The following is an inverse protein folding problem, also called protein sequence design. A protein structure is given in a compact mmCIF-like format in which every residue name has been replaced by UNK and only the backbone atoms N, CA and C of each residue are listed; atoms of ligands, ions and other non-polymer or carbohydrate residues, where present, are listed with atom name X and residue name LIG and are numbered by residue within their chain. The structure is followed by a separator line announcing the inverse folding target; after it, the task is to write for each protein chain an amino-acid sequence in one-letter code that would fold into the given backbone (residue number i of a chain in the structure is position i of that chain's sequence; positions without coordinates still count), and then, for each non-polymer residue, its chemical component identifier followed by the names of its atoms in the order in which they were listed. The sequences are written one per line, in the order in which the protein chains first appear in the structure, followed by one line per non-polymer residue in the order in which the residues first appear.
data_IF_991746492477
#
_entry.id   IF_991746492477
#
_cell.length_a   1.000
_cell.length_b   1.000
_cell.length_c   1.000
_cell.angle_alpha   90.00
_cell.angle_beta   90.00
_cell.angle_gamma   90.00
#
_symmetry.space_group_name_H-M   'P 1'
#
loop_
_entity.id
_entity.type
_entity.pdbx_description
1 polymer ?
#
# COMPACT_ATOMS: atom_id res chain seq x y z
N UNK A 1 16.59 15.32 -50.88
CA UNK A 1 16.85 15.97 -49.45
C UNK A 1 16.10 16.59 -48.32
N UNK A 2 14.58 16.60 -48.61
CA UNK A 2 14.02 16.78 -47.82
C UNK A 2 13.06 15.41 -46.84
N UNK A 3 13.06 14.60 -47.76
CA UNK A 3 11.87 13.34 -47.18
C UNK A 3 13.37 12.83 -46.25
N UNK A 4 14.93 12.68 -45.96
CA UNK A 4 15.68 12.45 -44.74
C UNK A 4 15.48 12.91 -43.66
N UNK A 5 15.06 14.67 -43.96
CA UNK A 5 15.06 14.84 -42.18
C UNK A 5 13.93 14.78 -42.16
N UNK A 6 12.72 14.64 -42.81
CA UNK A 6 11.87 14.29 -41.88
C UNK A 6 11.39 13.14 -41.53
N UNK A 7 12.21 12.02 -41.82
CA UNK A 7 12.07 10.65 -41.09
C UNK A 7 12.92 10.97 -40.02
N UNK A 8 14.31 11.63 -40.32
CA UNK A 8 15.00 12.19 -38.47
C UNK A 8 14.63 12.57 -37.98
N UNK A 9 13.48 13.75 -37.88
CA UNK A 9 12.40 14.38 -36.83
C UNK A 9 11.66 13.33 -36.20
N UNK A 10 10.63 12.77 -37.38
CA UNK A 10 10.08 11.52 -36.60
C UNK A 10 10.98 10.53 -35.58
N UNK A 11 11.76 10.11 -36.13
CA UNK A 11 13.11 9.21 -35.23
C UNK A 11 13.02 9.97 -34.14
N UNK A 12 13.39 11.40 -34.24
CA UNK A 12 13.47 11.83 -32.26
C UNK A 12 12.11 11.95 -31.65
N UNK A 13 10.95 12.60 -32.77
CA UNK A 13 10.22 12.25 -31.63
C UNK A 13 9.33 11.39 -30.75
N UNK A 14 9.53 10.14 -31.37
CA UNK A 14 9.13 9.02 -31.04
C UNK A 14 9.64 8.67 -29.68
N UNK A 15 10.75 8.89 -29.38
CA UNK A 15 11.35 8.02 -28.41
C UNK A 15 11.13 9.49 -27.31
N UNK A 16 11.31 10.61 -27.78
CA UNK A 16 10.80 11.54 -26.39
C UNK A 16 9.07 11.23 -25.94
N UNK A 17 8.41 10.90 -27.06
CA UNK A 17 6.76 10.40 -26.50
C UNK A 17 7.03 9.56 -25.49
N UNK A 18 7.73 8.43 -25.47
CA UNK A 18 8.14 7.51 -25.40
C UNK A 18 8.62 7.59 -23.59
N UNK A 19 9.24 8.50 -23.78
CA UNK A 19 9.71 8.99 -22.06
C UNK A 19 8.98 9.79 -21.64
N UNK A 20 8.36 10.68 -22.37
CA UNK A 20 7.54 11.44 -21.41
C UNK A 20 5.97 10.74 -20.80
N UNK A 21 5.60 9.90 -21.71
CA UNK A 21 4.64 9.15 -21.23
C UNK A 21 5.34 8.20 -20.13
N UNK A 22 5.71 7.77 -20.01
CA UNK A 22 6.82 6.50 -18.75
C UNK A 22 6.75 7.20 -17.77
N UNK A 23 7.27 8.34 -17.92
CA UNK A 23 7.76 9.90 -16.43
C UNK A 23 6.20 9.89 -16.19
N UNK A 24 5.37 10.30 -16.87
CA UNK A 24 3.82 10.52 -16.03
C UNK A 24 3.11 9.09 -15.51
N UNK A 25 3.51 8.17 -16.24
CA UNK A 25 2.72 7.00 -15.49
C UNK A 25 3.96 6.94 -13.99
N UNK A 26 5.15 6.68 -13.86
CA UNK A 26 5.37 6.78 -12.39
C UNK A 26 5.38 8.39 -11.55
N UNK A 27 5.02 8.96 -11.68
CA UNK A 27 4.61 10.26 -11.27
C UNK A 27 3.22 9.93 -10.83
N UNK A 28 2.39 9.19 -11.16
CA UNK A 28 0.85 8.80 -11.37
C UNK A 28 0.61 7.72 -9.67
N UNK A 29 1.37 6.92 -9.79
CA UNK A 29 1.82 5.80 -9.12
C UNK A 29 2.46 6.11 -7.49
N UNK A 30 3.53 7.63 -7.69
CA UNK A 30 3.86 8.01 -6.26
C UNK A 30 2.99 8.78 -5.84
N UNK A 31 2.00 9.88 -6.40
CA UNK A 31 1.12 10.43 -6.22
C UNK A 31 -0.10 9.76 -5.25
N UNK A 32 -0.27 8.26 -5.38
CA UNK A 32 -1.48 7.29 -5.26
C UNK A 32 -0.69 6.56 -4.25
N UNK A 33 0.46 5.87 -3.89
CA UNK A 33 1.07 5.18 -3.08
C UNK A 33 1.11 6.04 -1.58
N UNK A 34 1.69 7.57 -2.17
CA UNK A 34 2.04 8.86 -1.22
C UNK A 34 0.70 9.09 -0.33
N UNK A 35 -0.53 9.01 -0.98
CA UNK A 35 -2.07 9.82 -0.37
C UNK A 35 -2.24 8.37 0.06
N UNK A 36 -2.24 6.97 0.13
CA UNK A 36 -2.91 5.55 0.89
C UNK A 36 -1.68 5.89 1.79
N UNK A 37 -0.66 5.61 1.69
CA UNK A 37 0.41 5.75 2.62
C UNK A 37 -0.17 7.00 4.29
N UNK A 38 0.10 7.90 3.61
CA UNK A 38 -0.33 9.52 4.63
C UNK A 38 -2.17 9.11 5.36
N UNK A 39 -3.02 8.96 4.40
CA UNK A 39 -4.29 8.71 4.56
C UNK A 39 -4.44 7.51 6.27
N UNK A 40 -3.25 6.38 5.78
CA UNK A 40 -3.19 5.19 6.21
C UNK A 40 -2.61 5.86 7.84
N UNK A 41 -1.70 6.61 7.89
CA UNK A 41 -1.07 6.89 8.88
C UNK A 41 -1.64 8.17 10.07
N UNK A 42 -2.84 9.30 9.08
CA UNK A 42 -3.57 9.90 9.56
C UNK A 42 -4.44 9.79 10.52
N UNK A 43 -4.80 8.12 9.99
CA UNK A 43 -6.24 7.41 10.85
C UNK A 43 -5.41 5.82 11.97
N UNK A 44 -4.33 6.17 12.15
CA UNK A 44 -3.59 5.18 12.71
C UNK A 44 -4.25 4.99 14.29
N UNK A 45 -4.63 3.73 14.54
CA UNK A 45 -5.14 3.44 15.77
C UNK A 45 -4.02 3.03 16.64
N UNK A 46 -2.53 3.38 17.65
CA UNK A 46 -1.90 2.71 18.22
C UNK A 46 -2.16 2.05 19.61
N UNK A 47 -3.71 2.79 19.71
CA UNK A 47 -3.50 2.67 21.42
C UNK A 47 -4.74 1.23 21.16
N UNK A 48 -5.15 0.80 20.34
CA UNK A 48 -5.89 -0.92 19.62
C UNK A 48 -5.23 -1.79 19.74
N UNK A 49 -5.88 -2.28 21.09
CA UNK A 49 -5.36 -3.42 21.25
C UNK A 49 -4.56 -3.73 22.67
N UNK A 50 -4.36 -4.99 23.62
CA UNK A 50 -3.64 -5.06 24.56
C UNK A 50 -2.42 -4.72 24.72
N UNK A 51 -1.32 -5.22 23.81
CA UNK A 51 0.17 -4.65 24.00
C UNK A 51 0.51 -2.89 23.16
N UNK A 52 0.69 -2.36 23.99
CA UNK A 52 1.42 -0.94 23.83
C UNK A 52 2.20 -0.77 22.23
N UNK A 53 2.02 -0.24 21.32
CA UNK A 53 2.60 -0.03 20.14
C UNK A 53 3.89 1.03 20.25
N UNK A 54 5.25 0.76 20.83
CA UNK A 54 5.85 1.97 20.70
C UNK A 54 6.77 2.58 19.21
N UNK A 55 6.70 2.17 18.24
CA UNK A 55 6.58 2.73 16.69
C UNK A 55 6.63 2.04 15.96
N UNK A 56 5.30 2.28 14.89
CA UNK A 56 5.01 1.48 13.57
C UNK A 56 5.53 2.55 12.87
N UNK A 57 5.84 1.68 11.91
CA UNK A 57 5.99 1.97 10.30
C UNK A 57 5.56 1.08 9.19
N UNK A 58 4.48 2.27 8.58
CA UNK A 58 3.21 1.77 7.42
C UNK A 58 4.20 2.54 6.26
N UNK A 59 4.70 1.99 5.33
CA UNK A 59 4.93 2.45 4.05
C UNK A 59 3.95 1.27 3.08
N UNK A 60 3.92 2.31 1.63
CA UNK A 60 3.61 2.10 0.30
C UNK A 60 4.39 2.27 -0.35
N UNK A 61 5.24 1.51 -1.25
CA UNK A 61 5.75 2.07 -2.18
C UNK A 61 5.08 2.39 -3.68
N UNK A 62 5.30 3.18 -4.56
CA UNK A 62 4.74 3.17 -6.02
C UNK A 62 5.10 1.38 -6.84
N UNK A 63 5.51 0.83 -6.56
CA UNK A 63 6.08 -0.09 -7.01
C UNK A 63 4.96 -1.27 -6.23
N UNK A 64 4.03 -0.92 -5.64
CA UNK A 64 2.68 -1.87 -5.33
C UNK A 64 3.42 -2.60 -3.73
N UNK A 65 4.43 -2.01 -3.25
CA UNK A 65 4.88 -3.27 -1.51
C UNK A 65 3.89 -2.23 -0.97
N UNK A 66 2.88 -3.06 0.13
CA UNK A 66 2.44 -2.42 1.21
C UNK A 66 3.25 -2.97 2.56
N UNK A 67 4.23 -2.69 3.48
CA UNK A 67 4.97 -2.83 4.59
C UNK A 67 4.47 -2.42 5.65
N UNK A 68 3.37 -3.19 7.06
CA UNK A 68 3.40 -2.79 8.24
C UNK A 68 3.97 -3.16 9.15
N UNK A 69 4.77 -2.48 9.79
CA UNK A 69 5.83 -3.20 10.83
C UNK A 69 5.40 -2.48 12.34
N UNK A 70 5.18 -3.19 13.65
CA UNK A 70 4.79 -2.53 14.91
C UNK A 70 6.57 -3.24 15.50
N UNK A 71 6.43 -2.05 16.15
CA UNK A 71 7.61 -2.13 17.51
C UNK A 71 6.55 -2.16 19.20
N UNK A 72 6.78 -3.21 19.69
CA UNK A 72 6.14 -3.03 20.87
C UNK A 72 6.53 -2.69 22.35
N UNK A 73 6.44 -2.33 23.18
CA UNK A 73 6.89 -1.79 24.67
C UNK A 73 7.59 -2.77 25.11
N UNK A 74 7.08 -4.34 24.97
CA UNK A 74 7.54 -4.98 25.25
C UNK A 74 9.22 -5.90 24.95
N UNK A 75 9.33 -5.38 23.49
CA UNK A 75 10.46 -5.87 22.74
C UNK A 75 9.61 -6.50 21.64
N UNK A 76 8.33 -7.24 21.73
CA UNK A 76 7.91 -7.89 20.42
C UNK A 76 8.13 -6.79 19.22
N UNK A 77 8.07 -7.94 17.97
CA UNK A 77 7.74 -6.82 16.75
C UNK A 77 7.32 -7.55 15.86
N UNK A 78 6.03 -7.03 15.29
CA UNK A 78 5.67 -7.79 13.86
C UNK A 78 5.49 -7.19 12.86
N UNK A 79 5.33 -7.70 11.66
CA UNK A 79 6.02 -7.24 10.37
C UNK A 79 4.94 -8.01 9.73
N UNK A 80 4.39 -6.95 8.56
CA UNK A 80 3.56 -7.50 8.14
C UNK A 80 3.91 -7.11 6.41
N UNK A 81 3.47 -8.19 5.04
CA UNK A 81 3.71 -6.99 3.73
C UNK A 81 3.15 -8.08 2.93
N UNK A 82 2.78 -7.07 1.75
CA UNK A 82 2.11 -7.69 0.87
C UNK A 82 2.29 -7.28 -0.75
N UNK A 83 2.04 -7.53 -1.68
CA UNK A 83 2.14 -6.50 -2.87
C UNK A 83 0.82 -6.13 -3.68
N UNK A 84 0.32 -5.50 -3.65
CA UNK A 84 -0.72 -4.52 -4.15
C UNK A 84 -1.23 -5.52 -5.65
N UNK A 85 -0.44 -5.99 -6.42
CA UNK A 85 -0.67 -6.92 -7.47
C UNK A 85 -1.91 -8.21 -6.91
N UNK A 86 -1.41 -8.45 -5.58
CA UNK A 86 -1.98 -9.77 -5.23
C UNK A 86 -3.47 -8.89 -4.27
N UNK A 87 -3.69 -7.53 -4.54
CA UNK A 87 -5.04 -6.99 -3.88
C UNK A 87 -6.37 -7.58 -4.42
N UNK A 88 -7.05 -8.05 -3.71
CA UNK A 88 -8.52 -8.68 -3.88
C UNK A 88 -9.70 -7.47 -3.94
N UNK A 89 -9.56 -7.44 -2.44
CA UNK A 89 -10.60 -6.74 -1.87
C UNK A 89 -10.49 -5.62 0.09
N UNK A 90 -11.32 -4.57 -0.27
CA UNK A 90 -10.76 -3.88 0.82
C UNK A 90 -12.27 -3.99 1.65
N UNK A 91 -12.09 -4.56 3.51
CA UNK A 91 -13.14 -4.43 3.97
C UNK A 91 -13.01 -3.75 5.23
N UNK A 92 -14.09 -2.71 6.26
CA UNK A 92 -13.78 -2.29 7.53
C UNK A 92 -14.71 -3.15 8.44
N UNK A 93 -13.98 -3.65 9.74
CA UNK A 93 -14.80 -3.57 10.70
C UNK A 93 -14.70 -3.04 11.85
N UNK A 94 -15.81 -2.44 12.46
CA UNK A 94 -15.84 -1.43 13.64
C UNK A 94 -16.84 -0.32 13.49
N UNK A 95 -16.43 1.05 14.01
CA UNK A 95 -17.52 2.10 13.82
C UNK A 95 -16.88 2.74 13.20
N UNK A 96 -17.46 4.24 13.23
CA UNK A 96 -16.56 5.64 13.23
C UNK A 96 -14.82 6.13 14.44
N UNK A 97 -15.45 5.95 15.27
CA UNK A 97 -14.56 6.04 16.56
C UNK A 97 -13.37 5.11 16.43
N UNK A 98 -13.49 3.57 15.94
CA UNK A 98 -12.53 2.81 15.89
C UNK A 98 -13.05 1.10 15.04
N UNK A 99 -11.92 0.66 14.73
CA UNK A 99 -11.73 -0.66 13.63
C UNK A 99 -10.90 -0.66 13.22
N UNK A 100 -10.85 -1.90 12.16
CA UNK A 100 -9.87 -2.64 11.55
C UNK A 100 -10.11 -2.30 9.92
N UNK A 101 -8.98 -1.71 9.29
CA UNK A 101 -9.03 -1.87 7.41
C UNK A 101 -8.28 -3.42 7.52
N UNK A 102 -9.08 -4.42 6.66
CA UNK A 102 -9.17 -5.38 6.57
C UNK A 102 -8.74 -5.22 4.59
N UNK A 103 -7.14 -5.55 4.45
CA UNK A 103 -6.88 -5.19 3.10
C UNK A 103 -6.66 -7.12 2.70
N UNK A 104 -7.42 -7.22 1.81
CA UNK A 104 -7.71 -8.61 1.25
C UNK A 104 -6.57 -9.09 0.26
N UNK A 105 -5.90 -9.95 0.28
CA UNK A 105 -5.04 -10.41 -1.38
C UNK A 105 -5.74 -11.84 -1.61
N UNK A 106 -5.71 -12.43 -3.05
CA UNK A 106 -6.25 -13.32 -3.91
C UNK A 106 -5.97 -14.41 -2.97
N UNK A 107 -4.66 -14.39 -2.35
CA UNK A 107 -4.91 -15.79 -1.80
C UNK A 107 -3.67 -15.80 -0.74
N UNK A 108 -2.72 -16.61 0.00
CA UNK A 108 -2.11 -16.35 0.96
C UNK A 108 -1.12 -15.41 0.30
N UNK A 109 -1.10 -14.22 -0.26
CA UNK A 109 0.09 -13.61 0.05
C UNK A 109 0.88 -12.45 0.62
N UNK A 110 -0.06 -12.67 2.02
CA UNK A 110 0.12 -11.29 3.33
C UNK A 110 1.36 -12.24 3.94
N UNK A 111 2.97 -11.75 4.04
CA UNK A 111 3.63 -12.55 4.78
C UNK A 111 3.96 -11.94 5.84
N UNK A 112 3.21 -12.88 7.30
CA UNK A 112 3.37 -12.26 8.31
C UNK A 112 4.37 -12.93 9.53
N UNK A 113 5.13 -12.19 9.87
CA UNK A 113 6.28 -12.49 10.70
C UNK A 113 6.45 -11.55 12.04
N UNK A 114 6.43 -12.62 13.33
CA UNK A 114 7.11 -12.02 14.32
C UNK A 114 8.26 -12.13 14.85
N UNK A 115 8.82 -11.51 15.49
CA UNK A 115 10.24 -11.42 16.29
C UNK A 115 9.75 -11.34 17.76
N UNK A 116 10.37 -11.82 19.08
CA UNK A 116 10.71 -11.98 19.96
C UNK A 116 9.27 -11.48 21.00
N UNK A 117 8.44 -12.98 20.03
CA UNK A 117 6.48 -12.82 20.80
C UNK A 117 7.20 -13.90 22.02
N UNK A 118 6.61 -14.10 23.09
CA UNK A 118 6.79 -14.85 24.14
C UNK A 118 6.23 -15.97 23.86
N UNK A 119 5.62 -16.29 22.96
CA UNK A 119 5.03 -17.73 22.48
C UNK A 119 5.42 -18.55 21.04
N UNK A 120 6.66 -17.78 21.13
CA UNK A 120 7.48 -18.22 20.08
C UNK A 120 7.24 -17.33 18.61
N UNK A 121 8.22 -16.81 18.00
CA UNK A 121 8.34 -16.17 16.68
C UNK A 121 7.34 -16.97 15.54
N UNK A 122 6.69 -16.31 14.56
CA UNK A 122 5.77 -16.48 13.61
C UNK A 122 6.61 -16.37 12.35
N UNK A 123 6.56 -16.85 11.27
CA UNK A 123 6.81 -16.96 10.16
C UNK A 123 5.54 -17.33 9.14
N UNK A 124 4.70 -17.13 8.61
CA UNK A 124 3.42 -17.49 7.75
C UNK A 124 3.04 -16.89 6.93
N UNK A 125 2.48 -17.20 5.73
CA UNK A 125 1.99 -16.51 4.48
C UNK A 125 -0.15 -16.06 5.44
N UNK A 126 -1.00 -15.20 5.21
CA UNK A 126 -2.07 -15.10 5.53
C UNK A 126 -2.42 -14.08 4.08
N UNK A 127 -4.06 -14.64 3.80
CA UNK A 127 -4.99 -13.96 2.99
C UNK A 127 -5.72 -12.44 3.38
N UNK A 128 -4.99 -11.96 4.91
CA UNK A 128 -5.60 -10.24 5.36
C UNK A 128 -4.28 -10.02 5.69
N UNK A 129 -4.44 -8.56 5.47
CA UNK A 129 -3.75 -7.36 6.56
C UNK A 129 -4.49 -6.68 7.03
N UNK A 130 -4.62 -6.68 8.37
CA UNK A 130 -5.30 -6.12 9.58
C UNK A 130 -4.67 -4.45 9.82
N UNK A 131 -5.21 -3.18 9.59
CA UNK A 131 -4.56 -2.23 10.00
C UNK A 131 -5.57 -0.92 11.24
N UNK A 132 -5.37 -1.51 12.28
CA UNK A 132 -5.87 -1.05 12.94
C UNK A 132 -6.15 0.66 13.05
N UNK A 133 -7.44 1.27 12.66
CA UNK A 133 -7.99 2.54 12.38
C UNK A 133 -8.69 3.44 13.48
N UNK A 134 -9.16 4.82 13.24
CA UNK A 134 -9.52 5.28 14.12
C UNK A 134 -10.01 6.86 13.59
N UNK A 135 -11.22 6.94 13.89
CA UNK A 135 -12.23 8.39 13.29
C UNK A 135 -12.05 8.62 11.71
N UNK A 136 -12.61 7.41 11.26
CA UNK A 136 -12.52 6.75 10.04
C UNK A 136 -14.29 7.12 9.88
N UNK A 137 -14.54 8.30 8.65
CA UNK A 137 -15.82 8.20 7.82
C UNK A 137 -15.73 7.57 7.40
N UNK A 138 -17.08 7.39 6.55
CA UNK A 138 -17.73 6.62 5.58
C UNK A 138 -17.00 7.39 4.14
N UNK A 139 -16.63 8.80 3.95
CA UNK A 139 -15.54 9.18 2.63
C UNK A 139 -14.74 8.65 2.72
N UNK A 140 -14.08 8.96 4.18
CA UNK A 140 -12.49 8.00 4.08
C UNK A 140 -12.55 6.76 3.90
N UNK A 141 -13.38 5.74 4.07
CA UNK A 141 -13.41 4.39 3.47
C UNK A 141 -13.65 4.13 1.55
N UNK A 142 -14.80 5.10 1.27
CA UNK A 142 -14.95 5.24 -0.06
C UNK A 142 -13.19 5.62 -0.94
N UNK A 143 -12.96 6.39 -0.18
CA UNK A 143 -11.74 7.09 -0.99
C UNK A 143 -10.71 6.01 -0.52
N UNK A 144 -10.22 5.00 0.38
CA UNK A 144 -9.51 3.90 0.24
C UNK A 144 -9.71 3.03 -0.89
N UNK A 145 -10.80 2.44 -0.24
CA UNK A 145 -11.81 1.81 -1.70
C UNK A 145 -10.97 1.98 -3.76
N UNK A 146 -11.39 3.43 -3.34
CA UNK A 146 -11.02 3.97 -5.16
C UNK A 146 -9.63 3.53 -5.40
N UNK A 147 -8.44 4.23 -4.37
CA UNK A 147 -7.43 4.34 -4.24
C UNK A 147 -6.66 3.13 -4.31
N UNK A 148 -7.04 2.11 -3.62
CA UNK A 148 -6.24 0.84 -3.37
C UNK A 148 -6.76 0.11 -4.68
N UNK A 149 -8.05 0.53 -5.26
CA UNK A 149 -8.68 -0.27 -6.83
C UNK A 149 -7.67 0.38 -7.93
N UNK A 150 -7.30 1.62 -8.21
CA UNK A 150 -6.82 2.33 -8.84
C UNK A 150 -5.08 2.18 -9.41
N UNK A 151 -4.64 1.65 -8.08
CA UNK A 151 -3.29 1.73 -7.32
C UNK A 151 -3.17 0.25 -8.25
N UNK A 152 -4.33 -0.89 -7.99
CA UNK A 152 -3.78 -1.88 -8.42
C UNK A 152 -3.95 -2.45 -10.21
N UNK A 153 -5.02 -1.26 -10.23
CA UNK A 153 -5.28 -1.52 -11.95
C UNK A 153 -4.19 -0.68 -12.37
N UNK A 154 -3.34 0.20 -12.09
CA UNK A 154 -2.28 0.71 -12.72
C UNK A 154 -0.83 0.10 -12.75
N UNK A 155 -0.91 -0.54 -11.65
CA UNK A 155 0.35 -1.56 -11.48
C UNK A 155 0.09 -2.63 -12.12
N UNK A 156 -1.07 -3.16 -13.30
CA UNK A 156 -0.99 -4.48 -13.69
C UNK A 156 -0.39 -3.94 -15.62
N UNK A 157 -0.65 -2.52 -15.86
CA UNK A 157 -0.70 -1.89 -17.21
C UNK A 157 1.18 -1.69 -17.61
#
# INVERSE_FOLDING_TARGET
MKKFTFSLKMAAIIPLFIVFTAFSAAGLLEGQSGYIQKKLLEHYDAEQGTLKVKKTELNVTNTGFCRYKRHFENGKIEYMSFNLLKFKDLDYIGNVKSGQLLIRTMGDDVIVQTYNDKRGDIDSMAAVMAIPLKQVEAEDLNDFVEKFRQMHQDLKK
#
